data_IF_820347075346
#
_entry.id   IF_820347075346
#
_cell.length_a   1.000
_cell.length_b   1.000
_cell.length_c   1.000
_cell.angle_alpha   90.00
_cell.angle_beta   90.00
_cell.angle_gamma   90.00
#
_symmetry.space_group_name_H-M   'P 1'
#
loop_
_entity.id
_entity.type
_entity.pdbx_description
1 polymer ?
#
# COMPACT_ATOMS: atom_id res chain seq x y z
N UNK A 1 12.22 -10.93 2.35
CA UNK A 1 12.06 -11.74 3.32
C UNK A 1 11.15 -12.66 2.57
N UNK A 2 9.95 -12.16 2.52
CA UNK A 2 8.72 -13.55 1.80
C UNK A 2 9.69 -14.77 1.14
N UNK A 3 9.94 -14.16 -0.13
CA UNK A 3 10.36 -14.88 -0.99
C UNK A 3 11.80 -15.52 -0.55
N UNK A 4 12.61 -15.48 0.27
CA UNK A 4 13.81 -16.29 0.58
C UNK A 4 13.18 -16.97 2.06
N UNK A 5 11.98 -16.93 2.18
CA UNK A 5 11.62 -17.66 3.14
C UNK A 5 11.02 -19.19 2.14
N UNK A 6 10.19 -18.73 1.09
CA UNK A 6 9.64 -19.47 0.26
C UNK A 6 10.61 -20.68 -0.84
N UNK A 7 11.84 -19.66 -0.82
CA UNK A 7 12.89 -20.46 -1.23
C UNK A 7 13.41 -21.68 0.09
N UNK A 8 13.07 -21.70 1.13
CA UNK A 8 13.81 -22.59 1.70
C UNK A 8 14.68 -21.93 3.33
N UNK A 9 15.03 -20.69 2.82
CA UNK A 9 15.64 -19.68 3.91
C UNK A 9 14.96 -20.00 5.82
N UNK A 10 15.89 -20.43 6.26
CA UNK A 10 14.85 -20.51 7.38
C UNK A 10 15.49 -19.66 8.61
N UNK A 11 17.16 -19.42 8.24
CA UNK A 11 17.95 -18.37 9.51
C UNK A 11 18.33 -17.28 8.86
N UNK A 12 17.91 -16.00 8.92
CA UNK A 12 18.82 -14.87 8.01
C UNK A 12 19.66 -13.71 8.86
N UNK A 13 20.81 -13.40 8.28
CA UNK A 13 21.91 -12.39 8.86
C UNK A 13 21.47 -11.11 8.34
N UNK A 14 22.01 -10.03 8.69
CA UNK A 14 22.26 -8.62 8.38
C UNK A 14 22.74 -8.97 6.84
N UNK A 15 24.10 -9.08 6.89
CA UNK A 15 24.82 -8.96 5.71
C UNK A 15 24.14 -9.82 4.47
N UNK A 16 23.07 -10.65 4.33
CA UNK A 16 22.50 -11.12 3.22
C UNK A 16 21.29 -10.28 3.15
N UNK A 17 20.84 -9.77 3.91
CA UNK A 17 19.56 -8.76 3.91
C UNK A 17 20.55 -7.39 3.12
N UNK A 18 21.25 -6.74 3.54
CA UNK A 18 22.44 -6.17 2.91
C UNK A 18 22.11 -6.39 1.45
N UNK A 19 23.33 -6.98 1.03
CA UNK A 19 23.57 -7.72 -0.20
C UNK A 19 21.85 -7.70 -0.71
N UNK A 20 20.93 -8.15 -0.61
CA UNK A 20 19.78 -8.59 -1.27
C UNK A 20 19.19 -7.02 -1.66
N UNK A 21 18.88 -6.04 -0.46
CA UNK A 21 18.87 -4.34 -0.97
C UNK A 21 19.60 -3.85 -1.20
N UNK A 22 21.13 -3.76 -1.82
CA UNK A 22 22.10 -3.12 -2.08
C UNK A 22 22.07 -1.77 -1.08
N UNK A 23 22.39 -2.26 0.18
CA UNK A 23 22.83 -1.22 1.05
C UNK A 23 24.01 -2.12 1.91
N UNK A 24 23.96 -0.50 2.71
CA UNK A 24 25.34 -1.11 3.94
C UNK A 24 24.68 -1.75 5.21
N UNK A 25 25.66 -2.89 5.39
CA UNK A 25 25.31 -3.61 6.43
C UNK A 25 25.11 -2.74 8.02
N UNK A 26 25.57 -2.06 7.72
CA UNK A 26 25.60 -0.86 8.92
C UNK A 26 24.58 -0.26 9.02
N UNK A 27 23.70 -0.14 8.14
CA UNK A 27 22.49 0.85 8.30
C UNK A 27 21.71 -0.34 8.47
N UNK A 28 21.44 -1.74 7.56
CA UNK A 28 20.57 -2.71 7.94
C UNK A 28 20.64 -3.09 9.54
N UNK A 29 21.79 -3.09 10.22
CA UNK A 29 21.68 -3.40 11.65
C UNK A 29 21.06 -2.28 12.35
N UNK A 30 21.32 -1.18 12.31
CA UNK A 30 20.02 0.19 12.57
C UNK A 30 19.06 -0.41 12.14
N UNK A 31 18.34 -0.59 11.17
CA UNK A 31 17.01 -0.68 10.94
C UNK A 31 16.54 -1.48 11.09
N UNK A 32 17.18 -2.63 11.70
CA UNK A 32 16.61 -4.70 12.41
C UNK A 32 16.45 -4.40 14.21
N UNK A 33 17.68 -3.26 14.66
CA UNK A 33 17.35 -2.68 15.91
C UNK A 33 16.03 -2.16 16.21
N UNK A 34 15.80 -1.16 15.19
CA UNK A 34 14.42 -0.43 14.92
C UNK A 34 12.79 -1.09 15.31
N UNK A 35 13.15 -2.22 14.73
CA UNK A 35 11.65 -3.20 13.94
C UNK A 35 11.48 -4.10 14.96
N UNK A 36 13.04 -4.83 15.28
CA UNK A 36 13.15 -6.01 16.05
C UNK A 36 12.84 -6.13 17.78
N UNK A 37 11.88 -6.78 18.38
CA UNK A 37 11.97 -6.89 19.78
C UNK A 37 13.04 -8.14 20.49
N UNK A 38 13.57 -8.63 19.46
CA UNK A 38 14.31 -9.60 19.59
C UNK A 38 15.73 -9.47 19.21
N UNK A 39 16.90 -9.46 20.56
CA UNK A 39 18.05 -9.17 19.98
C UNK A 39 18.51 -10.21 19.22
N UNK A 40 18.99 -10.45 17.89
CA UNK A 40 20.03 -11.77 17.01
C UNK A 40 21.16 -11.85 17.87
N UNK A 41 20.86 -13.50 17.90
CA UNK A 41 22.00 -14.11 18.66
C UNK A 41 23.35 -14.00 17.71
N UNK A 42 24.59 -13.53 18.27
CA UNK A 42 25.90 -13.50 17.51
C UNK A 42 26.28 -14.81 16.70
N UNK A 43 26.39 -14.11 15.22
CA UNK A 43 27.21 -15.27 14.54
C UNK A 43 25.99 -16.50 14.18
N UNK A 44 24.70 -16.29 14.99
CA UNK A 44 23.81 -17.81 14.29
C UNK A 44 22.46 -16.69 13.23
N UNK A 45 22.57 -15.71 13.44
CA UNK A 45 21.35 -14.93 12.45
C UNK A 45 20.07 -14.81 13.24
N UNK A 46 19.05 -14.84 12.64
CA UNK A 46 17.96 -14.45 12.96
C UNK A 46 16.98 -15.33 12.30
N UNK A 47 15.55 -16.25 12.99
CA UNK A 47 14.56 -16.58 12.37
C UNK A 47 13.92 -16.12 11.20
N UNK A 48 13.77 -16.75 10.09
CA UNK A 48 13.02 -15.26 9.39
C UNK A 48 11.54 -15.31 9.26
N UNK A 49 11.20 -16.04 10.10
CA UNK A 49 9.78 -15.96 10.55
C UNK A 49 9.64 -15.17 11.17
N UNK A 50 10.46 -15.11 12.57
CA UNK A 50 10.32 -14.22 13.61
C UNK A 50 10.65 -13.06 12.89
N UNK A 51 11.21 -12.43 12.19
CA UNK A 51 11.87 -11.71 11.50
C UNK A 51 10.61 -10.69 10.46
N UNK A 52 10.20 -11.82 9.89
CA UNK A 52 9.11 -11.18 9.07
C UNK A 52 7.51 -10.52 9.63
N UNK A 53 7.85 -11.39 10.97
CA UNK A 53 6.65 -11.12 11.73
C UNK A 53 7.08 -9.60 12.67
N UNK A 54 8.49 -9.75 12.81
CA UNK A 54 8.56 -8.34 13.59
C UNK A 54 8.46 -7.39 12.96
N UNK A 55 9.14 -7.43 11.41
CA UNK A 55 8.40 -6.36 10.61
C UNK A 55 6.98 -6.18 10.34
N UNK A 56 5.70 -7.37 10.28
CA UNK A 56 4.15 -6.95 10.24
C UNK A 56 3.94 -6.02 11.00
N UNK A 57 4.55 -6.86 12.44
CA UNK A 57 3.66 -5.95 13.32
C UNK A 57 4.67 -4.94 13.32
N UNK A 58 5.40 -4.05 13.36
CA UNK A 58 6.22 -3.02 13.03
C UNK A 58 5.42 -1.67 12.00
N UNK A 59 5.18 -2.61 10.90
CA UNK A 59 4.34 -2.11 9.82
C UNK A 59 2.65 -2.13 9.77
N UNK A 60 2.19 -2.33 10.74
CA UNK A 60 1.15 -2.52 10.99
C UNK A 60 0.11 -3.82 10.52
N UNK A 61 1.05 -4.45 9.85
CA UNK A 61 0.25 -5.56 9.02
C UNK A 61 -0.83 -6.40 9.68
N UNK A 62 -0.57 -7.04 10.92
CA UNK A 62 -1.56 -7.21 12.16
C UNK A 62 -2.62 -7.10 12.58
N UNK A 63 -3.17 -5.42 11.87
CA UNK A 63 -4.39 -4.50 12.09
C UNK A 63 -4.88 -5.07 10.56
N UNK A 64 -5.95 -5.65 10.16
CA UNK A 64 -7.03 -5.63 9.05
C UNK A 64 -7.40 -4.79 9.01
N UNK A 65 -6.96 -3.97 7.69
CA UNK A 65 -7.78 -2.31 7.30
C UNK A 65 -8.34 -2.78 6.49
N UNK A 66 -9.47 -2.37 6.73
CA UNK A 66 -10.97 -2.71 5.33
C UNK A 66 -10.73 -0.90 5.01
N UNK A 67 -10.99 -0.86 3.08
CA UNK A 67 -11.10 0.04 2.93
C UNK A 67 -11.80 0.13 1.64
N UNK A 68 -12.25 1.28 1.13
CA UNK A 68 -12.90 1.19 0.04
C UNK A 68 -12.31 1.85 -1.30
N UNK A 69 -12.54 1.57 -2.42
CA UNK A 69 -11.67 2.52 -3.89
C UNK A 69 -13.11 3.26 -4.44
N UNK A 70 -12.40 4.87 -4.33
CA UNK A 70 -13.49 5.53 -5.30
C UNK A 70 -12.66 5.84 -6.62
N UNK A 71 -13.54 6.00 -7.45
CA UNK A 71 -13.62 6.17 -9.13
C UNK A 71 -13.07 4.23 -9.79
N UNK A 72 -13.65 3.19 -10.21
CA UNK A 72 -13.93 1.73 -10.61
C UNK A 72 -13.67 2.34 -12.11
N UNK A 73 -12.67 3.36 -12.54
CA UNK A 73 -12.00 2.55 -13.83
C UNK A 73 -11.30 1.56 -14.01
N UNK A 74 -10.74 2.12 -15.05
CA UNK A 74 -9.81 0.43 -15.64
C UNK A 74 -8.61 0.03 -13.75
N UNK A 75 -7.95 1.18 -13.24
CA UNK A 75 -7.15 1.38 -12.42
C UNK A 75 -7.87 0.56 -11.10
N UNK A 76 -8.99 1.27 -10.71
CA UNK A 76 -9.94 0.87 -9.63
C UNK A 76 -10.46 -0.47 -9.40
N UNK A 77 -10.92 -1.17 -10.80
CA UNK A 77 -11.28 -2.23 -10.98
C UNK A 77 -10.06 -3.55 -11.13
N UNK A 78 -8.91 -3.40 -11.07
CA UNK A 78 -8.17 -3.73 -11.08
C UNK A 78 -7.67 -4.23 -9.83
N UNK A 79 -7.79 -2.94 -8.66
CA UNK A 79 -7.21 -3.19 -7.54
C UNK A 79 -8.46 -3.73 -6.80
N UNK A 80 -9.85 -3.88 -6.92
CA UNK A 80 -11.07 -4.49 -6.87
C UNK A 80 -10.40 -6.32 -6.69
N UNK A 81 -9.99 -6.94 -8.23
CA UNK A 81 -9.91 -7.93 -8.21
C UNK A 81 -8.46 -8.75 -7.32
N UNK A 82 -7.62 -7.69 -7.11
CA UNK A 82 -6.25 -8.04 -7.01
C UNK A 82 -6.43 -8.46 -5.34
N UNK A 83 -5.81 -9.73 -6.02
CA UNK A 83 -5.57 -11.01 -4.49
C UNK A 83 -4.91 -10.98 -3.34
N UNK A 84 -3.47 -9.82 -3.69
CA UNK A 84 -2.23 -9.78 -2.92
C UNK A 84 -2.14 -8.59 -2.02
N UNK A 85 -3.62 -7.78 -1.68
CA UNK A 85 -3.85 -6.94 -0.84
C UNK A 85 -4.28 -7.65 0.74
N UNK A 86 -4.59 -8.65 0.47
CA UNK A 86 -5.12 -9.85 1.77
C UNK A 86 -3.92 -10.18 2.20
N UNK A 87 -2.32 -10.51 1.76
CA UNK A 87 -0.94 -10.48 2.22
C UNK A 87 -0.28 -9.30 3.05
N UNK A 88 -1.11 -8.13 3.01
CA UNK A 88 -1.10 -6.93 4.00
C UNK A 88 -1.90 -6.57 4.91
N UNK A 89 -2.86 -7.36 4.62
CA UNK A 89 -3.84 -7.30 5.96
C UNK A 89 -5.06 -6.39 5.19
N UNK A 90 -4.88 -5.95 3.84
CA UNK A 90 -5.69 -5.43 3.59
C UNK A 90 -7.03 -5.73 2.47
N UNK A 91 -8.47 -5.40 3.42
CA UNK A 91 -9.23 -5.81 2.58
C UNK A 91 -10.37 -4.71 2.13
N UNK A 92 -10.66 -4.92 0.58
CA UNK A 92 -11.45 -4.41 0.13
C UNK A 92 -12.67 -4.38 0.22
N UNK A 93 -13.42 -3.35 0.84
CA UNK A 93 -15.32 -4.07 1.22
C UNK A 93 -16.20 -3.02 0.08
N UNK A 94 -15.71 -2.07 -0.98
CA UNK A 94 -16.77 -1.61 -1.66
C UNK A 94 -15.58 -0.56 -2.77
N UNK A 95 -16.35 -0.45 -4.21
CA UNK A 95 -16.18 0.49 -4.86
C UNK A 95 -16.87 1.57 -4.64
N UNK A 96 -16.88 2.81 -4.82
CA UNK A 96 -17.79 3.85 -5.00
C UNK A 96 -17.21 4.48 -6.71
N UNK A 97 -18.26 4.90 -7.63
CA UNK A 97 -18.40 5.59 -8.96
C UNK A 97 -19.46 6.92 -9.18
N UNK A 98 -19.44 7.56 -9.92
CA UNK A 98 -20.01 8.48 -10.90
C UNK A 98 -21.07 7.57 -12.01
N UNK A 99 -20.44 7.07 -12.63
CA UNK A 99 -20.50 6.47 -13.56
C UNK A 99 -21.98 5.21 -13.34
N UNK A 100 -23.01 5.57 -13.69
CA UNK A 100 -23.94 4.53 -14.25
C UNK A 100 -23.93 3.35 -14.31
N UNK A 101 -23.15 3.37 -15.13
CA UNK A 101 -23.02 1.84 -16.06
C UNK A 101 -22.04 0.92 -15.31
N UNK A 102 -21.64 1.43 -13.92
CA UNK A 102 -20.98 0.99 -13.27
C UNK A 102 -21.67 0.35 -11.94
N UNK A 103 -22.25 1.54 -11.64
CA UNK A 103 -23.12 1.44 -10.30
C UNK A 103 -23.81 0.62 -10.07
N UNK A 104 -23.98 -0.14 -9.08
CA UNK A 104 -24.94 -1.63 -9.00
C UNK A 104 -24.08 -2.94 -9.25
N UNK A 105 -22.77 -2.74 -9.76
CA UNK A 105 -22.20 -4.08 -10.50
C UNK A 105 -21.90 -4.51 -9.23
N UNK A 106 -21.19 -5.47 -9.44
CA UNK A 106 -20.48 -6.35 -8.28
C UNK A 106 -19.63 -7.31 -9.05
N UNK A 107 -17.95 -6.80 -8.24
CA UNK A 107 -16.03 -6.57 -8.94
C UNK A 107 -16.05 -7.59 -7.91
N UNK A 108 -15.69 -9.01 -7.93
CA UNK A 108 -14.59 -9.91 -6.94
C UNK A 108 -15.61 -10.01 -5.49
N UNK A 109 -16.63 -10.14 -5.43
CA UNK A 109 -17.88 -10.11 -4.65
C UNK A 109 -17.99 -8.83 -3.99
N UNK A 110 -17.29 -7.40 -4.74
CA UNK A 110 -17.57 -6.51 -3.80
C UNK A 110 -18.43 -5.39 -4.45
N UNK A 111 -19.27 -4.61 -3.95
CA UNK A 111 -20.51 -3.94 -4.86
C UNK A 111 -19.78 -2.39 -5.07
N UNK A 112 -20.10 -1.86 -6.22
CA UNK A 112 -19.88 -0.46 -6.49
C UNK A 112 -21.17 0.09 -6.47
N UNK A 113 -21.10 1.48 -5.60
CA UNK A 113 -22.04 2.08 -4.70
C UNK A 113 -22.17 3.64 -5.82
N UNK A 114 -22.88 4.30 -5.86
CA UNK A 114 -22.45 5.98 -5.92
C UNK A 114 -22.05 6.62 -5.15
N UNK A 115 -21.54 7.30 -5.32
CA UNK A 115 -20.41 8.60 -4.61
C UNK A 115 -21.71 9.16 -3.41
N UNK A 116 -22.70 9.74 -3.81
CA UNK A 116 -23.91 10.10 -3.12
C UNK A 116 -24.18 9.34 -1.31
N UNK A 117 -23.98 7.78 -1.74
CA UNK A 117 -23.83 7.43 -0.67
C UNK A 117 -22.86 6.93 0.21
N UNK A 118 -21.54 7.91 -0.40
CA UNK A 118 -20.06 7.23 0.56
C UNK A 118 -20.39 8.04 2.10
N UNK A 119 -20.94 9.26 2.04
CA UNK A 119 -21.20 10.25 4.01
C UNK A 119 -21.67 8.82 4.58
N UNK A 120 -22.43 8.34 3.93
CA UNK A 120 -23.71 7.53 4.77
C UNK A 120 -23.32 5.70 4.94
N UNK A 121 -22.27 5.25 4.04
CA UNK A 121 -21.77 4.14 4.02
C UNK A 121 -20.71 3.93 4.48
N UNK A 122 -19.26 5.01 4.48
CA UNK A 122 -18.45 5.10 5.33
C UNK A 122 -18.60 4.81 6.66
N UNK A 123 -18.92 5.62 7.29
CA UNK A 123 -19.45 5.12 8.97
C UNK A 123 -19.95 3.95 9.35
N UNK A 124 -20.58 3.64 8.43
CA UNK A 124 -21.51 2.35 8.70
C UNK A 124 -20.39 0.96 8.67
N UNK A 125 -19.42 0.99 7.50
CA UNK A 125 -18.41 0.00 7.06
C UNK A 125 -17.33 0.22 8.26
N UNK A 126 -17.41 0.94 8.95
CA UNK A 126 -16.25 1.42 9.70
C UNK A 126 -14.91 1.46 9.21
N UNK A 127 -14.43 2.15 7.86
CA UNK A 127 -13.75 2.27 7.11
C UNK A 127 -12.95 3.39 7.40
N UNK A 128 -11.22 3.35 7.83
CA UNK A 128 -10.87 4.77 7.50
C UNK A 128 -9.59 4.74 6.20
N UNK A 129 -9.97 3.77 5.47
CA UNK A 129 -8.94 3.64 4.44
C UNK A 129 -9.83 4.17 2.75
N UNK A 130 -9.39 4.95 2.19
CA UNK A 130 -9.81 5.15 1.06
C UNK A 130 -8.39 4.99 -0.01
N UNK A 131 -8.99 4.14 -1.12
CA UNK A 131 -7.86 4.19 -2.56
C UNK A 131 -8.57 4.71 -3.65
N UNK A 132 -7.58 6.42 -4.16
CA UNK A 132 -8.08 7.32 -4.73
C UNK A 132 -7.85 6.95 -6.19
N UNK A 133 -8.66 6.41 -7.27
CA UNK A 133 -7.97 6.38 -8.58
C UNK A 133 -9.00 6.77 -9.34
N UNK A 134 -9.53 8.32 -9.32
CA UNK A 134 -10.20 9.38 -9.66
C UNK A 134 -9.31 9.74 -11.21
N UNK A 135 -9.65 10.62 -11.68
CA UNK A 135 -9.15 11.51 -12.75
C UNK A 135 -8.83 12.51 -11.59
N UNK A 136 -7.78 13.49 -12.50
CA UNK A 136 -6.98 14.35 -11.63
C UNK A 136 -7.90 15.45 -11.10
N UNK A 137 -9.06 15.99 -12.06
CA UNK A 137 -10.01 17.09 -12.65
C UNK A 137 -10.80 16.79 -10.98
N UNK A 138 -11.66 15.55 -10.75
CA UNK A 138 -11.96 15.15 -9.76
C UNK A 138 -11.94 14.57 -8.54
N UNK A 139 -10.23 15.05 -8.74
CA UNK A 139 -9.63 14.05 -7.17
C UNK A 139 -9.80 15.03 -6.03
N UNK A 140 -9.83 15.96 -6.35
CA UNK A 140 -9.47 17.32 -4.87
C UNK A 140 -10.78 16.99 -4.19
N UNK A 141 -12.13 17.49 -5.18
CA UNK A 141 -13.48 17.44 -4.35
C UNK A 141 -14.13 15.84 -3.94
N UNK A 142 -13.44 14.98 -4.41
CA UNK A 142 -13.45 13.70 -3.93
C UNK A 142 -12.46 13.35 -2.20
N UNK A 143 -11.44 13.89 -2.59
CA UNK A 143 -10.77 13.21 -1.55
C UNK A 143 -11.27 14.80 -0.16
N UNK A 144 -11.82 16.05 -0.46
CA UNK A 144 -12.79 16.71 0.76
C UNK A 144 -13.86 15.66 0.77
N UNK A 145 -14.65 14.80 -0.41
CA UNK A 145 -16.07 14.63 0.56
C UNK A 145 -15.34 13.07 1.33
N UNK A 146 -14.41 12.87 1.25
CA UNK A 146 -13.68 11.32 1.83
C UNK A 146 -13.60 11.82 2.99
N UNK A 147 -12.83 12.68 3.43
CA UNK A 147 -12.56 13.76 4.59
C UNK A 147 -13.41 14.11 5.68
N UNK A 148 -14.75 14.19 5.02
CA UNK A 148 -16.24 14.44 5.53
C UNK A 148 -16.83 13.02 5.90
N UNK A 149 -16.52 12.40 5.47
CA UNK A 149 -17.03 11.02 5.31
C UNK A 149 -16.41 10.03 6.54
N UNK A 150 -15.53 10.25 7.22
CA UNK A 150 -14.68 10.06 8.15
C UNK A 150 -13.15 9.38 7.73
N UNK A 151 -13.22 9.25 6.69
CA UNK A 151 -11.90 8.88 5.79
C UNK A 151 -10.61 9.17 7.10
N UNK A 152 -9.53 8.86 7.15
CA UNK A 152 -8.27 9.07 7.50
C UNK A 152 -6.84 8.54 7.39
N UNK A 153 -6.92 7.37 6.13
CA UNK A 153 -5.51 7.49 5.18
C UNK A 153 -6.57 7.35 4.13
N UNK A 154 -5.72 8.16 2.78
CA UNK A 154 -5.88 8.47 1.31
C UNK A 154 -4.66 7.23 0.70
N UNK A 155 -4.49 6.70 -0.38
CA UNK A 155 -4.07 6.30 -0.96
C UNK A 155 -4.00 6.72 -2.53
N UNK A 156 -3.36 7.90 -2.34
CA UNK A 156 -4.07 8.42 -3.94
C UNK A 156 -2.84 7.71 -5.00
N UNK A 157 -3.67 7.85 -6.40
CA UNK A 157 -3.29 7.26 -7.70
C UNK A 157 -3.45 8.42 -8.59
N UNK A 158 -4.03 9.34 -8.32
CA UNK A 158 -4.19 10.35 -9.21
C UNK A 158 -3.21 11.16 -9.32
N UNK A 159 -2.93 11.73 -10.28
CA UNK A 159 -1.39 12.42 -10.60
C UNK A 159 -1.30 14.30 -10.10
N UNK A 160 -2.38 14.38 -8.74
CA UNK A 160 -2.03 15.19 -8.21
C UNK A 160 -1.69 15.04 -6.94
N UNK A 161 -1.09 16.16 -6.22
CA UNK A 161 -1.14 16.64 -4.56
C UNK A 161 -2.21 17.05 -4.10
N UNK A 162 -3.12 16.31 -3.52
CA UNK A 162 -4.12 16.41 -2.50
C UNK A 162 -3.96 17.46 -1.31
N UNK A 163 -4.87 18.26 -1.30
CA UNK A 163 -4.86 19.27 -0.24
C UNK A 163 -5.74 18.30 0.73
N UNK A 164 -5.70 18.82 2.09
CA UNK A 164 -6.31 17.67 2.84
C UNK A 164 -6.24 18.27 4.09
N UNK A 165 -6.92 18.23 5.47
CA UNK A 165 -6.40 18.62 7.04
C UNK A 165 -5.12 17.48 7.43
N UNK A 166 -4.27 18.13 8.28
CA UNK A 166 -3.54 17.37 9.15
C UNK A 166 -3.23 16.32 9.69
N UNK A 167 -4.38 16.11 9.92
CA UNK A 167 -5.50 14.99 10.89
C UNK A 167 -5.83 13.86 9.69
N UNK A 168 -5.38 14.01 8.32
CA UNK A 168 -5.48 12.88 7.68
C UNK A 168 -4.15 12.49 6.54
N UNK A 169 -4.12 11.31 6.75
CA UNK A 169 -2.70 10.61 6.16
C UNK A 169 -2.56 10.52 4.31
N UNK A 170 -2.08 11.05 3.82
CA UNK A 170 -1.90 11.30 2.14
C UNK A 170 -0.76 10.77 1.77
N UNK A 171 -0.92 8.96 1.11
CA UNK A 171 0.59 8.63 0.49
C UNK A 171 0.31 8.58 -1.32
N UNK A 172 0.83 9.53 -1.73
CA UNK A 172 0.68 9.67 -3.37
C UNK A 172 1.58 8.46 -4.33
N UNK A 173 1.13 7.76 -4.79
CA UNK A 173 1.55 6.95 -5.81
C UNK A 173 1.66 7.83 -7.42
N UNK A 174 2.89 7.77 -7.16
CA UNK A 174 3.33 8.32 -9.05
C UNK A 174 4.00 7.13 -9.52
N UNK A 175 3.37 6.34 -10.65
CA UNK A 175 3.65 5.17 -11.15
C UNK A 175 4.80 5.70 -12.33
N UNK A 176 4.63 6.86 -12.78
CA UNK A 176 5.77 7.42 -13.80
C UNK A 176 6.85 7.65 -12.95
N UNK A 177 7.10 8.36 -11.57
CA UNK A 177 8.45 8.40 -11.21
C UNK A 177 9.32 6.85 -11.29
N UNK A 178 8.46 5.86 -10.99
CA UNK A 178 9.33 4.74 -10.86
C UNK A 178 9.85 4.21 -12.15
N UNK A 179 9.28 4.52 -13.75
CA UNK A 179 9.67 4.50 -15.30
C UNK A 179 10.68 5.58 -15.16
N UNK A 180 10.36 6.23 -14.28
CA UNK A 180 11.82 7.64 -14.98
C UNK A 180 12.79 7.06 -13.99
N UNK A 181 13.14 6.69 -12.81
CA UNK A 181 13.91 6.04 -12.05
C UNK A 181 14.46 5.49 -13.02
N UNK A 182 13.92 3.76 -13.37
CA UNK A 182 14.57 2.92 -14.71
C UNK A 182 15.20 3.28 -15.40
N UNK A 183 14.40 4.20 -16.16
CA UNK A 183 14.98 5.12 -17.15
C UNK A 183 16.24 5.37 -17.10
N UNK A 184 16.69 6.38 -16.07
CA UNK A 184 17.95 6.86 -15.79
C UNK A 184 19.05 6.20 -15.63
N UNK A 185 18.65 4.23 -14.45
CA UNK A 185 19.54 3.49 -14.52
C UNK A 185 19.92 2.77 -15.86
N UNK A 186 18.89 2.60 -17.21
CA UNK A 186 19.31 2.15 -17.88
C UNK A 186 20.33 2.94 -18.84
N UNK A 187 19.99 4.30 -19.05
CA UNK A 187 20.82 5.20 -19.38
C UNK A 187 22.21 5.12 -19.06
N UNK A 188 22.38 5.06 -17.73
CA UNK A 188 23.70 4.71 -17.53
C UNK A 188 24.69 3.75 -17.59
N UNK A 189 23.50 2.65 -17.46
CA UNK A 189 24.27 1.29 -17.78
C UNK A 189 24.89 1.54 -19.12
N UNK A 190 24.18 1.76 -20.22
CA UNK A 190 24.67 1.96 -21.75
C UNK A 190 25.59 3.16 -21.79
N UNK A 191 26.31 3.76 -21.24
CA UNK A 191 26.98 4.81 -20.88
C UNK A 191 28.32 4.12 -20.34
N UNK A 192 28.57 3.17 -19.61
CA UNK A 192 29.61 2.29 -19.04
C UNK A 192 29.96 1.08 -19.82
N UNK A 193 29.26 0.79 -20.61
CA UNK A 193 29.74 -0.03 -21.97
C UNK A 193 30.44 0.85 -22.97
#
# INVERSE_FOLDING_TARGET
LKSMRDAGVVTITAPLIARALDQSEEQVKKDLQVVTTSKGRPNTGRDINVLINDIEVFLGYHNISDAIIVGVGHLGEAFMNYKGFAEFSLNILAGFDNDESKIGKVINGKQVFPMAKLKNLVPRLNVSIAILTTPASASQEVAELLVDAGIKGIWNFAPINLKVNDDVVVENVNLASSLAVLSHKLKKKFQEE
#
